data_IF_902692686998
#
_entry.id   IF_902692686998
#
_cell.length_a   1.000
_cell.length_b   1.000
_cell.length_c   1.000
_cell.angle_alpha   90.00
_cell.angle_beta   90.00
_cell.angle_gamma   90.00
#
_symmetry.space_group_name_H-M   'P 1'
#
loop_
_entity.id
_entity.type
_entity.pdbx_description
1 polymer ?
#
# COMPACT_ATOMS: atom_id res chain seq x y z
N UNK A 1 5.26 15.05 -14.75
CA UNK A 1 5.65 15.13 -16.41
C UNK A 1 4.68 14.37 -16.96
N UNK A 2 5.06 12.85 -17.05
CA UNK A 2 4.40 12.03 -18.25
C UNK A 2 2.73 11.56 -18.06
N UNK A 3 2.41 11.42 -16.71
CA UNK A 3 1.08 11.67 -17.03
C UNK A 3 0.42 12.87 -16.93
N UNK A 4 0.61 14.20 -16.80
CA UNK A 4 0.40 15.17 -17.53
C UNK A 4 -0.17 15.37 -18.74
N UNK A 5 1.30 14.79 -19.37
CA UNK A 5 1.50 15.31 -21.25
C UNK A 5 0.30 14.25 -21.21
N UNK A 6 -0.14 12.74 -20.41
CA UNK A 6 -1.21 12.06 -21.57
C UNK A 6 -2.39 12.05 -20.80
N UNK A 7 -2.38 12.97 -19.51
CA UNK A 7 -3.50 13.38 -18.67
C UNK A 7 -3.74 14.82 -18.52
N UNK A 8 -3.91 16.12 -19.29
CA UNK A 8 -3.59 16.81 -19.15
C UNK A 8 -4.48 18.04 -18.35
N UNK A 9 -5.67 17.27 -17.84
CA UNK A 9 -6.39 17.51 -16.48
C UNK A 9 -6.33 17.31 -15.38
N UNK A 10 -6.02 15.82 -15.36
CA UNK A 10 -5.56 15.11 -14.51
C UNK A 10 -5.30 15.61 -12.97
N UNK A 11 -5.61 15.33 -12.02
CA UNK A 11 -4.79 15.83 -10.28
C UNK A 11 -3.87 14.54 -10.43
N UNK A 12 -2.59 15.08 -10.00
CA UNK A 12 -1.78 14.30 -9.60
C UNK A 12 -0.72 14.39 -8.18
N UNK A 13 -1.25 13.37 -6.97
CA UNK A 13 -0.89 13.58 -6.01
C UNK A 13 0.16 12.66 -5.76
N UNK A 14 1.62 13.16 -5.27
CA UNK A 14 2.74 13.02 -4.87
C UNK A 14 2.92 12.48 -3.30
N UNK A 15 3.28 11.60 -2.88
CA UNK A 15 3.49 11.52 -1.39
C UNK A 15 4.87 12.69 -0.84
N UNK A 16 5.82 12.58 -1.51
CA UNK A 16 6.65 13.84 -1.23
C UNK A 16 6.09 15.41 -1.37
N UNK A 17 5.27 15.76 -2.50
CA UNK A 17 4.64 16.89 -2.65
C UNK A 17 3.57 17.17 -1.63
N UNK A 18 2.93 15.51 -1.12
CA UNK A 18 1.69 16.10 -0.11
C UNK A 18 2.35 16.14 1.59
N UNK A 19 3.75 16.06 1.34
CA UNK A 19 4.33 15.63 2.91
C UNK A 19 4.48 17.38 2.95
N UNK A 20 5.01 18.25 1.78
CA UNK A 20 5.60 19.95 1.88
C UNK A 20 3.77 20.22 1.84
N UNK A 21 3.33 20.31 1.01
CA UNK A 21 1.92 20.55 1.26
C UNK A 21 0.46 19.97 1.34
N UNK A 22 -0.15 19.54 2.69
CA UNK A 22 -1.08 18.79 2.68
C UNK A 22 -2.51 19.20 2.09
N UNK A 23 -2.35 20.66 1.79
CA UNK A 23 -3.31 20.64 1.06
C UNK A 23 -3.99 20.57 -0.05
N UNK A 24 -2.76 19.41 -0.86
CA UNK A 24 -2.96 18.63 -2.23
C UNK A 24 -3.52 17.32 -2.30
N UNK A 25 -4.47 17.30 -1.32
CA UNK A 25 -5.55 16.64 -0.62
C UNK A 25 -6.72 17.04 -1.29
N UNK A 26 -6.61 18.34 -1.07
CA UNK A 26 -7.84 19.28 -1.16
C UNK A 26 -8.50 18.71 -2.87
N UNK A 27 -9.58 18.26 -2.65
CA UNK A 27 -9.97 18.20 -4.16
C UNK A 27 -10.10 16.91 -4.51
N UNK A 28 -9.50 15.65 -4.16
CA UNK A 28 -9.19 14.76 -4.18
C UNK A 28 -10.28 13.81 -4.72
N UNK A 29 -10.76 14.13 -3.26
CA UNK A 29 -12.68 13.70 -3.50
C UNK A 29 -13.39 14.07 -4.71
N UNK A 30 -13.14 15.31 -5.50
CA UNK A 30 -13.87 15.85 -6.41
C UNK A 30 -12.93 15.91 -7.61
N UNK A 31 -11.99 14.89 -7.90
CA UNK A 31 -11.64 15.51 -9.29
C UNK A 31 -11.53 14.06 -9.98
N UNK A 32 -12.24 14.66 -11.35
CA UNK A 32 -12.82 13.76 -12.18
C UNK A 32 -11.71 12.39 -12.64
N UNK A 33 -10.54 12.89 -12.44
CA UNK A 33 -9.25 11.88 -12.97
C UNK A 33 -8.38 12.43 -11.70
N UNK A 34 -7.64 11.48 -10.65
CA UNK A 34 -6.54 11.83 -10.19
C UNK A 34 -5.37 10.74 -10.27
N UNK A 35 -4.16 10.38 -10.10
CA UNK A 35 -2.96 9.85 -9.72
C UNK A 35 -2.79 9.99 -8.53
N UNK A 36 -2.62 8.89 -7.42
CA UNK A 36 -1.92 9.09 -6.17
C UNK A 36 -0.82 8.32 -6.41
N UNK A 37 0.23 8.62 -6.14
CA UNK A 37 1.73 8.24 -5.93
C UNK A 37 2.79 8.22 -5.11
N UNK A 38 2.74 6.58 -4.44
CA UNK A 38 4.43 6.81 -3.80
C UNK A 38 5.57 6.36 -4.68
N UNK A 39 6.89 7.48 -4.71
CA UNK A 39 7.69 6.88 -5.95
C UNK A 39 8.32 5.83 -4.82
N UNK A 40 8.58 5.85 -3.63
CA UNK A 40 9.31 5.14 -3.07
C UNK A 40 8.75 4.98 -1.31
N UNK A 41 7.73 3.79 -1.72
CA UNK A 41 7.44 3.09 -0.33
C UNK A 41 8.49 2.53 0.22
N UNK A 42 8.68 2.57 1.75
CA UNK A 42 9.98 2.09 2.27
C UNK A 42 10.93 2.73 2.41
N UNK A 43 10.88 4.05 1.87
CA UNK A 43 12.03 5.11 1.89
C UNK A 43 13.65 4.75 3.67
N UNK A 44 13.25 4.53 4.33
CA UNK A 44 14.21 4.24 5.00
C UNK A 44 14.95 3.24 4.79
N UNK A 45 14.47 1.92 4.39
CA UNK A 45 14.82 0.73 3.53
C UNK A 45 15.45 0.85 2.28
N UNK A 46 15.15 1.85 1.41
CA UNK A 46 16.01 2.47 0.59
C UNK A 46 17.07 3.17 0.86
N UNK A 47 17.34 4.11 1.75
CA UNK A 47 18.37 4.70 2.30
C UNK A 47 19.53 4.13 3.10
N UNK A 48 18.22 2.92 3.53
CA UNK A 48 19.71 1.71 4.07
C UNK A 48 20.55 0.89 3.62
N UNK A 49 19.89 0.64 2.10
CA UNK A 49 20.07 -0.10 1.32
C UNK A 49 19.75 -1.77 1.65
N UNK A 50 18.73 -1.45 2.34
CA UNK A 50 17.87 -2.90 2.46
C UNK A 50 16.74 -2.81 1.44
N UNK A 51 16.64 -4.25 0.78
CA UNK A 51 16.00 -4.68 -0.40
C UNK A 51 14.57 -4.60 -0.30
N UNK A 52 13.95 -3.90 0.28
CA UNK A 52 12.42 -3.62 0.74
C UNK A 52 11.97 -2.91 0.74
N UNK A 53 11.78 -1.92 -0.68
CA UNK A 53 11.04 -1.41 -0.62
C UNK A 53 10.22 -1.39 -2.32
N UNK A 54 8.92 -0.25 -2.67
CA UNK A 54 8.06 -0.21 -3.70
C UNK A 54 7.77 0.96 -4.63
N UNK A 55 6.76 1.15 -5.70
CA UNK A 55 6.56 2.15 -6.07
C UNK A 55 4.86 1.90 -6.23
N UNK A 56 3.90 2.71 -5.62
CA UNK A 56 2.60 2.50 -5.59
C UNK A 56 1.95 3.56 -6.21
N UNK A 57 0.96 3.65 -7.31
CA UNK A 57 0.25 4.42 -7.69
C UNK A 57 -1.07 3.63 -7.61
N UNK A 58 -1.92 4.84 -7.36
CA UNK A 58 -3.67 4.55 -8.04
C UNK A 58 -4.16 5.53 -9.04
N UNK A 59 -5.60 5.38 -9.04
CA UNK A 59 -6.20 5.98 -9.81
C UNK A 59 -7.52 6.05 -9.49
N UNK A 60 -8.22 7.37 -9.16
CA UNK A 60 -9.34 7.96 -8.39
C UNK A 60 -9.51 8.49 -9.34
N UNK A 61 -11.16 8.57 -9.67
CA UNK A 61 -12.21 8.69 -10.38
C UNK A 61 -13.09 9.35 -9.52
N UNK A 62 -13.44 10.88 -10.20
CA UNK A 62 -15.50 11.19 -9.09
C UNK A 62 -14.83 10.79 -7.93
N UNK A 63 -13.36 10.65 -6.93
CA UNK A 63 -13.37 10.47 -5.65
C UNK A 63 -13.00 8.81 -5.13
N UNK A 64 -13.83 8.07 -6.37
CA UNK A 64 -13.82 6.71 -6.23
C UNK A 64 -12.19 6.09 -6.88
N UNK A 65 -11.43 5.04 -5.91
CA UNK A 65 -10.48 4.68 -6.07
C UNK A 65 -10.65 3.17 -7.65
N UNK A 66 -10.48 3.14 -8.45
CA UNK A 66 -10.85 2.45 -9.79
C UNK A 66 -9.68 1.31 -9.76
N UNK A 67 -8.09 1.94 -9.97
CA UNK A 67 -7.25 1.25 -9.82
C UNK A 67 -6.23 1.45 -8.98
N UNK A 68 -5.25 0.54 -9.31
CA UNK A 68 -4.15 0.57 -8.32
C UNK A 68 -2.73 -0.31 -9.33
N UNK A 69 -1.51 -0.06 -8.70
CA UNK A 69 -0.48 -1.27 -9.04
C UNK A 69 0.96 -0.55 -7.82
N UNK A 70 1.17 -1.94 -7.70
CA UNK A 70 2.61 -2.01 -6.65
C UNK A 70 3.23 -2.30 -7.32
N UNK A 71 4.60 -1.42 -7.71
CA UNK A 71 5.72 -2.45 -8.56
C UNK A 71 6.71 -3.07 -7.35
N UNK A 72 7.71 -3.57 -7.38
CA UNK A 72 8.56 -4.32 -6.53
C UNK A 72 9.95 -4.06 -8.06
N UNK A 73 10.62 -3.07 -7.61
CA UNK A 73 11.79 -3.26 -9.04
C UNK A 73 12.59 -4.31 -8.64
N UNK A 74 13.15 -4.74 -7.47
CA UNK A 74 13.91 -6.07 -7.06
C UNK A 74 13.59 -6.96 -7.77
N UNK A 75 11.90 -7.17 -7.06
CA UNK A 75 11.45 -8.56 -7.69
C UNK A 75 10.87 -8.45 -9.10
N UNK A 76 10.99 -7.39 -9.80
CA UNK A 76 10.85 -7.36 -11.47
C UNK A 76 8.97 -7.73 -11.77
N UNK A 77 8.61 -7.59 -10.45
CA UNK A 77 7.05 -8.04 -11.03
C UNK A 77 6.05 -6.38 -10.42
N UNK A 78 5.13 -7.23 -10.71
CA UNK A 78 3.51 -5.86 -10.42
C UNK A 78 2.57 -7.01 -9.33
N UNK A 79 1.98 -6.16 -8.67
CA UNK A 79 0.70 -6.27 -8.35
C UNK A 79 -0.27 -5.32 -8.91
N UNK A 80 -1.29 -5.44 -9.62
CA UNK A 80 -2.04 -4.67 -10.51
C UNK A 80 -3.78 -5.41 -9.51
N UNK A 81 -4.25 -4.25 -9.87
CA UNK A 81 -5.79 -4.34 -9.23
C UNK A 81 -6.57 -3.38 -10.05
N UNK A 82 -7.69 -3.49 -10.41
CA UNK A 82 -8.63 -2.77 -11.06
C UNK A 82 -10.27 -3.22 -10.65
N UNK A 83 -11.13 -1.94 -10.29
CA UNK A 83 -12.52 -2.62 -10.16
C UNK A 83 -13.29 -3.06 -11.03
N UNK A 84 -13.70 -4.32 -10.46
CA UNK A 84 -14.60 -5.42 -11.33
C UNK A 84 -13.81 -6.24 -12.09
N UNK A 85 -12.17 -6.25 -12.17
CA UNK A 85 -11.35 -6.81 -12.84
C UNK A 85 -10.73 -7.96 -12.04
N UNK A 86 -11.07 -7.25 -10.50
CA UNK A 86 -9.57 -8.60 -9.49
C UNK A 86 -8.56 -7.75 -9.92
N UNK A 87 -7.25 -8.64 -9.04
CA UNK A 87 -5.77 -8.47 -8.66
C UNK A 87 -5.58 -9.69 -9.11
N UNK A 88 -4.23 -9.12 -9.66
CA UNK A 88 -3.29 -9.97 -10.06
C UNK A 88 -1.43 -10.20 -9.82
N UNK A 89 -0.53 -10.68 -9.93
CA UNK A 89 0.91 -10.13 -9.86
C UNK A 89 1.18 -10.53 -11.35
N UNK A 90 1.87 -9.98 -12.19
CA UNK A 90 2.52 -9.90 -12.86
C UNK A 90 3.98 -9.97 -12.78
N UNK A 91 4.33 -11.12 -13.19
CA UNK A 91 5.88 -11.74 -12.89
C UNK A 91 7.00 -10.97 -13.93
N UNK A 92 8.12 -11.09 -13.63
CA UNK A 92 9.18 -10.58 -14.32
C UNK A 92 9.39 -11.32 -15.85
N UNK A 93 8.61 -12.55 -16.18
CA UNK A 93 8.59 -13.16 -17.04
C UNK A 93 7.27 -12.79 -17.97
N UNK A 94 6.52 -12.38 -17.56
CA UNK A 94 5.59 -12.08 -18.14
C UNK A 94 3.66 -12.54 -17.84
N UNK A 95 4.02 -13.69 -17.25
CA UNK A 95 3.09 -14.40 -16.43
C UNK A 95 1.96 -13.82 -15.44
N UNK A 96 0.65 -13.87 -15.67
CA UNK A 96 -0.14 -13.26 -14.93
C UNK A 96 -0.78 -14.64 -13.90
N UNK A 97 -0.55 -13.50 -12.76
CA UNK A 97 -1.33 -14.66 -11.70
C UNK A 97 -2.43 -14.37 -10.99
N UNK A 98 -3.94 -14.85 -10.78
CA UNK A 98 -4.66 -14.25 -10.09
C UNK A 98 -4.82 -14.34 -8.45
N UNK A 99 -4.43 -13.40 -7.22
CA UNK A 99 -4.51 -13.24 -6.26
C UNK A 99 -5.72 -13.05 -5.65
N UNK A 100 -6.00 -14.03 -4.45
CA UNK A 100 -7.09 -13.81 -3.07
C UNK A 100 -6.33 -13.46 -1.80
N UNK A 101 -6.67 -13.01 -1.13
CA UNK A 101 -6.94 -12.64 0.69
C UNK A 101 -6.64 -14.16 1.46
N UNK A 102 -6.51 -14.24 2.45
CA UNK A 102 -6.51 -15.42 2.75
C UNK A 102 -7.80 -15.73 3.64
N UNK A 103 -8.03 -17.15 3.41
CA UNK A 103 -9.05 -17.18 4.30
C UNK A 103 -9.38 -16.93 5.69
N UNK A 104 -11.01 -16.80 5.96
CA UNK A 104 -11.19 -16.78 7.49
C UNK A 104 -10.34 -17.21 8.47
N UNK A 105 -9.83 -17.01 9.40
CA UNK A 105 -9.11 -17.83 10.39
C UNK A 105 -9.36 -16.91 11.50
N UNK A 106 -9.08 -18.06 12.94
CA UNK A 106 -9.05 -17.45 13.88
C UNK A 106 -7.96 -16.79 14.35
N UNK A 107 -8.04 -15.83 15.21
CA UNK A 107 -7.33 -14.79 15.33
C UNK A 107 -5.64 -15.16 15.88
N UNK A 108 -5.58 -16.27 16.84
CA UNK A 108 -4.70 -17.39 16.87
C UNK A 108 -4.08 -17.43 16.03
N UNK A 109 -4.31 -17.99 14.52
CA UNK A 109 -3.95 -18.53 13.78
C UNK A 109 -3.34 -17.62 12.81
N UNK A 110 -4.06 -16.16 13.26
CA UNK A 110 -3.58 -15.14 12.13
C UNK A 110 -2.14 -14.60 12.35
N UNK A 111 -1.67 -14.82 10.84
CA UNK A 111 -0.35 -14.13 10.82
C UNK A 111 -0.53 -12.34 9.98
N UNK A 112 -0.21 -11.47 10.51
CA UNK A 112 -0.21 -9.82 9.85
C UNK A 112 1.07 -9.20 10.28
N UNK A 113 0.59 -7.76 10.06
CA UNK A 113 1.65 -6.35 9.98
C UNK A 113 0.85 -5.84 10.93
N UNK A 114 1.35 -5.13 12.26
CA UNK A 114 1.26 -4.30 12.97
C UNK A 114 2.00 -2.88 12.77
N UNK A 115 2.26 -1.90 12.77
CA UNK A 115 2.29 -0.65 12.73
C UNK A 115 1.87 -0.01 14.03
N UNK A 116 2.39 0.00 15.11
CA UNK A 116 1.90 0.53 16.53
C UNK A 116 2.63 1.66 17.07
N UNK A 117 4.08 1.64 16.88
CA UNK A 117 5.20 2.24 17.46
C UNK A 117 4.73 3.83 17.50
N UNK A 118 4.19 4.38 16.47
CA UNK A 118 3.63 6.28 16.55
C UNK A 118 2.61 6.06 16.59
N UNK A 119 1.27 5.22 17.38
CA UNK A 119 0.27 5.41 18.06
C UNK A 119 0.31 5.90 19.24
N UNK A 120 -0.67 7.05 19.49
CA UNK A 120 -0.67 7.61 20.55
C UNK A 120 -1.01 6.39 21.89
N UNK A 121 -0.82 6.87 23.32
CA UNK A 121 -1.53 5.95 24.20
C UNK A 121 -3.22 6.49 24.31
N UNK A 122 -3.61 5.76 24.76
CA UNK A 122 -3.75 4.34 25.09
C UNK A 122 -3.26 3.03 24.08
N UNK A 123 -3.39 3.49 22.26
CA UNK A 123 -3.68 2.28 21.60
C UNK A 123 -2.52 1.93 21.34
N UNK A 124 -1.34 1.99 21.47
CA UNK A 124 0.29 1.77 21.26
C UNK A 124 0.24 0.92 22.28
N UNK A 125 0.02 0.75 23.74
CA UNK A 125 0.00 -0.11 25.29
C UNK A 125 -0.67 -1.09 24.21
N UNK A 126 -2.08 -0.83 24.14
CA UNK A 126 -3.15 -1.59 23.68
C UNK A 126 -2.88 -2.88 22.97
N UNK A 127 -2.39 -2.35 21.51
CA UNK A 127 -1.88 -2.89 20.65
C UNK A 127 -0.93 -3.97 21.05
N UNK A 128 0.41 -3.42 20.89
CA UNK A 128 1.95 -4.15 21.80
C UNK A 128 1.19 -5.15 22.34
N UNK A 129 -0.02 -5.21 23.45
CA UNK A 129 -0.23 -6.19 24.59
C UNK A 129 -1.31 -7.18 23.53
N UNK A 130 -1.93 -6.62 22.75
CA UNK A 130 -2.73 -7.56 21.91
C UNK A 130 -1.90 -8.65 21.31
N UNK A 131 -0.99 -8.11 20.57
CA UNK A 131 0.24 -8.86 19.62
C UNK A 131 0.45 -10.37 20.24
N UNK A 132 0.04 -10.45 21.92
CA UNK A 132 0.43 -11.93 22.08
C UNK A 132 -1.00 -12.83 21.95
N UNK A 133 -1.93 -12.41 20.94
CA UNK A 133 -3.03 -13.14 20.72
C UNK A 133 -2.78 -13.51 19.07
N UNK A 134 -1.82 -12.94 18.59
CA UNK A 134 -2.20 -13.30 16.75
C UNK A 134 -0.82 -14.77 17.17
N UNK A 135 -1.04 -15.50 15.96
CA UNK A 135 -0.08 -16.34 15.47
C UNK A 135 1.48 -15.74 15.76
N UNK A 136 1.51 -14.75 14.55
CA UNK A 136 2.62 -14.18 14.54
C UNK A 136 2.44 -12.62 14.04
N UNK A 137 3.29 -11.41 14.18
CA UNK A 137 3.65 -10.67 13.15
C UNK A 137 4.61 -10.43 12.49
N UNK A 138 4.86 -9.55 11.59
CA UNK A 138 5.77 -9.18 10.75
C UNK A 138 5.68 -7.24 10.66
N UNK A 139 6.85 -6.67 10.57
CA UNK A 139 6.78 -5.34 10.65
C UNK A 139 7.69 -4.90 9.31
N UNK A 140 7.63 -4.80 8.03
CA UNK A 140 8.51 -3.98 6.99
C UNK A 140 9.07 -2.68 6.97
N UNK A 141 7.93 -1.79 7.30
CA UNK A 141 7.88 -0.38 7.25
C UNK A 141 7.95 -0.26 5.94
N UNK A 142 6.90 -1.35 5.05
CA UNK A 142 7.16 -1.21 3.77
C UNK A 142 5.84 -1.54 3.05
N UNK A 143 4.85 -0.50 3.12
CA UNK A 143 3.15 -0.99 3.00
C UNK A 143 3.04 -1.25 1.25
N UNK A 144 4.17 -1.02 0.40
CA UNK A 144 4.05 -2.03 -0.62
C UNK A 144 4.05 -3.07 -0.80
N UNK A 145 5.10 -4.08 -0.04
CA UNK A 145 5.46 -5.08 0.31
C UNK A 145 4.40 -5.82 1.06
N UNK A 146 3.78 -5.05 2.17
CA UNK A 146 2.73 -5.24 2.90
C UNK A 146 1.43 -5.85 2.71
N UNK A 147 1.38 -5.18 1.68
CA UNK A 147 -0.19 -5.08 0.82
C UNK A 147 0.28 -6.28 -0.15
N UNK A 148 1.19 -6.15 -0.81
CA UNK A 148 1.05 -7.35 -1.91
C UNK A 148 1.17 -8.56 -0.74
N UNK A 149 1.73 -8.86 0.22
CA UNK A 149 1.69 -10.18 1.23
C UNK A 149 -0.07 -10.42 2.02
N UNK A 150 -0.83 -9.25 2.04
CA UNK A 150 -1.96 -9.31 2.45
C UNK A 150 -3.13 -9.67 1.12
N UNK A 151 -2.83 -9.16 -0.17
CA UNK A 151 -3.83 -9.58 -1.36
C UNK A 151 -3.88 -10.57 -1.65
N UNK A 152 -2.53 -11.11 -1.56
CA UNK A 152 -1.58 -12.56 -2.43
C UNK A 152 -2.36 -13.74 -1.29
N UNK A 153 -2.79 -12.97 0.06
CA UNK A 153 -3.03 -14.49 1.31
C UNK A 153 -2.09 -14.94 1.99
N UNK A 154 -0.93 -14.36 1.96
CA UNK A 154 0.13 -13.99 2.74
C UNK A 154 0.35 -13.85 3.96
N UNK A 155 -1.03 -12.67 4.19
CA UNK A 155 -1.13 -12.18 5.45
C UNK A 155 -2.38 -12.26 5.45
N UNK A 156 -2.96 -12.33 6.64
CA UNK A 156 -4.60 -12.32 7.33
C UNK A 156 -5.04 -10.71 7.11
N UNK A 157 -4.08 -9.98 7.87
CA UNK A 157 -4.43 -8.63 8.00
C UNK A 157 -3.49 -7.48 8.21
N UNK A 158 -3.47 -6.68 8.09
CA UNK A 158 -2.42 -5.08 8.44
C UNK A 158 -2.97 -4.01 9.27
N UNK A 159 -2.20 -3.76 9.73
CA UNK A 159 -2.62 -2.77 10.70
C UNK A 159 -1.71 -1.28 10.88
N UNK A 160 -2.23 -0.17 10.25
CA UNK A 160 -1.72 0.95 10.15
C UNK A 160 -1.73 2.13 10.91
N UNK A 161 -1.59 3.90 11.31
CA UNK A 161 -2.00 4.52 11.25
C UNK A 161 -2.04 5.45 10.98
N UNK A 162 -2.45 6.24 10.48
CA UNK A 162 -2.42 7.42 9.16
C UNK A 162 -1.68 8.24 10.24
N UNK A 163 -0.04 8.58 9.43
CA UNK A 163 0.63 9.53 9.69
C UNK A 163 -0.08 10.89 9.75
N UNK A 164 -0.32 11.75 11.09
CA UNK A 164 -0.81 13.13 11.37
C UNK A 164 -0.13 13.98 10.27
#
# INVERSE_FOLDING_TARGET
ARLLERYPSAMVVGEEACSDNPALLDGLGDADLAFVIDPVDGTFNFASGVPLFGVMLAVVVQGETVAGIIHDPVGKDWLIGARGAGSHIRHAHGSLEKVHVAAPAPISEMTGSVSWQYMPEPERSRLARNQTKILSQFAYRCAAHEYRLLASGHAHFVVYNKLM
#
